data_IF_089299245097
#
_entry.id   IF_089299245097
#
_cell.length_a   1.000
_cell.length_b   1.000
_cell.length_c   1.000
_cell.angle_alpha   90.00
_cell.angle_beta   90.00
_cell.angle_gamma   90.00
#
_symmetry.space_group_name_H-M   'P 1'
#
loop_
_entity.id
_entity.type
_entity.pdbx_description
1 polymer ?
#
# COMPACT_ATOMS: atom_id res chain seq x y z
N UNK A 1 -6.09 9.89 1.54
CA UNK A 1 -5.93 8.51 1.79
C UNK A 1 -6.34 7.73 1.45
N UNK A 2 -7.82 7.87 0.59
CA UNK A 2 -8.45 6.93 -0.91
C UNK A 2 -7.50 6.39 -1.81
N UNK A 3 -6.76 8.08 -2.40
CA UNK A 3 -5.99 7.59 -3.58
C UNK A 3 -5.33 6.78 -3.33
N UNK A 4 -4.41 6.76 -2.43
CA UNK A 4 -3.49 6.12 -1.67
C UNK A 4 -4.00 4.17 -1.85
N UNK A 5 -4.85 4.08 -1.04
CA UNK A 5 -5.52 2.80 -0.87
C UNK A 5 -5.73 2.31 -2.36
N UNK A 6 -6.49 3.45 -3.10
CA UNK A 6 -6.63 2.76 -4.69
C UNK A 6 -5.46 2.57 -5.35
N UNK A 7 -4.14 3.28 -5.51
CA UNK A 7 -3.28 3.44 -6.29
C UNK A 7 -2.52 2.01 -5.57
N UNK A 8 -2.21 1.64 -4.14
CA UNK A 8 -1.85 0.29 -3.90
C UNK A 8 -2.53 -0.86 -4.06
N UNK A 9 -4.34 -0.67 -4.24
CA UNK A 9 -4.33 -1.98 -4.36
C UNK A 9 -4.28 -2.25 -6.06
N UNK A 10 -4.41 -1.51 -7.03
CA UNK A 10 -4.47 -1.27 -8.44
C UNK A 10 -3.21 -1.61 -9.10
N UNK A 11 -1.74 -1.87 -8.04
CA UNK A 11 -0.39 -2.13 -8.73
C UNK A 11 0.65 -2.52 -7.55
N UNK A 12 -0.49 -3.37 -7.13
CA UNK A 12 0.13 -4.32 -5.84
C UNK A 12 1.36 -5.16 -6.47
N UNK A 13 0.81 -5.48 -8.03
CA UNK A 13 2.13 -6.30 -8.21
C UNK A 13 3.60 -5.37 -9.20
N UNK A 14 3.33 -4.46 -8.77
CA UNK A 14 4.22 -3.80 -9.36
C UNK A 14 5.11 -3.40 -8.00
N UNK A 15 6.64 -2.82 -8.46
CA UNK A 15 7.41 -2.81 -7.55
C UNK A 15 7.08 -1.04 -6.85
N UNK A 16 6.08 -1.07 -6.19
CA UNK A 16 5.97 0.43 -5.35
C UNK A 16 7.55 0.22 -4.74
N UNK A 17 7.88 1.88 -4.75
CA UNK A 17 8.40 2.68 -3.69
C UNK A 17 7.78 3.49 -2.79
N UNK A 18 7.36 3.08 -1.59
CA UNK A 18 6.65 4.03 -0.80
C UNK A 18 7.46 5.50 -0.50
N UNK A 19 8.53 5.79 -0.61
CA UNK A 19 9.59 6.94 -0.64
C UNK A 19 8.84 7.68 -1.84
N UNK A 20 9.10 7.34 -2.93
CA UNK A 20 8.62 8.20 -4.56
C UNK A 20 7.40 8.71 -4.25
N UNK A 21 6.38 7.34 -3.62
CA UNK A 21 5.16 7.92 -4.05
C UNK A 21 4.41 9.06 -2.69
N UNK A 22 5.43 8.77 -1.74
CA UNK A 22 4.91 9.74 -0.71
C UNK A 22 5.63 11.47 -1.32
N UNK A 23 6.90 11.74 -1.58
CA UNK A 23 7.43 12.81 -2.88
C UNK A 23 6.34 13.15 -3.36
N UNK A 24 6.29 12.30 -4.66
CA UNK A 24 5.25 12.79 -5.36
C UNK A 24 3.82 13.47 -4.84
N UNK A 25 3.44 13.02 -3.61
CA UNK A 25 2.09 13.77 -3.43
C UNK A 25 2.60 14.78 -2.71
N UNK A 26 3.85 15.31 -2.07
CA UNK A 26 3.89 16.67 -1.46
C UNK A 26 4.08 16.07 0.21
N UNK A 27 4.44 14.64 0.48
CA UNK A 27 3.66 14.45 1.98
C UNK A 27 5.56 14.06 2.08
N UNK A 28 5.50 14.07 3.59
CA UNK A 28 6.80 13.39 3.91
C UNK A 28 6.70 11.64 4.39
N UNK A 29 7.55 11.19 4.35
CA UNK A 29 7.39 9.71 4.24
C UNK A 29 6.72 9.03 5.85
N UNK A 30 7.41 10.04 6.57
CA UNK A 30 7.02 9.54 7.88
C UNK A 30 5.07 9.73 8.15
N UNK A 31 5.16 11.10 7.46
CA UNK A 31 3.75 11.70 7.90
C UNK A 31 2.61 10.77 7.20
N UNK A 32 3.18 9.95 5.86
CA UNK A 32 2.19 9.35 5.41
C UNK A 32 2.04 8.13 5.92
N UNK A 33 3.28 7.46 6.32
CA UNK A 33 3.31 6.18 6.72
C UNK A 33 2.06 5.94 8.10
N UNK A 34 2.42 7.16 8.90
CA UNK A 34 1.27 6.99 10.53
C UNK A 34 0.21 7.68 10.07
N UNK A 35 -0.32 8.12 8.58
CA UNK A 35 -1.77 8.52 8.52
C UNK A 35 -2.24 7.07 7.82
N UNK A 36 -1.28 6.93 6.91
CA UNK A 36 -1.68 6.08 6.09
C UNK A 36 -1.82 4.65 7.22
N UNK A 37 -1.53 4.58 8.43
CA UNK A 37 -2.10 3.40 8.75
C UNK A 37 -3.34 3.79 9.98
N UNK A 38 -2.79 4.76 10.17
CA UNK A 38 -4.47 5.69 10.32
C UNK A 38 -5.64 5.50 10.47
N UNK A 39 -5.55 5.39 9.19
CA UNK A 39 -6.79 5.40 8.08
C UNK A 39 -7.20 3.57 7.85
N UNK A 40 -6.12 2.91 7.49
CA UNK A 40 -6.29 1.58 6.95
C UNK A 40 -6.24 0.80 8.15
N UNK A 41 -5.43 1.32 9.42
CA UNK A 41 -5.22 0.28 10.31
C UNK A 41 -3.45 -0.73 10.37
N UNK A 42 -3.06 -0.41 9.07
CA UNK A 42 -1.93 -1.23 8.56
C UNK A 42 -0.69 0.23 7.67
N UNK A 43 0.38 -0.49 8.05
CA UNK A 43 1.35 0.55 6.94
C UNK A 43 1.24 0.48 5.86
N UNK A 44 1.95 0.98 4.82
CA UNK A 44 1.40 1.10 3.04
C UNK A 44 2.66 -0.46 3.03
N UNK A 45 3.66 -0.87 3.27
CA UNK A 45 4.19 -2.13 3.01
C UNK A 45 3.18 -3.14 3.41
N UNK A 46 2.81 -2.95 4.55
CA UNK A 46 1.91 -4.05 5.04
C UNK A 46 0.68 -4.85 4.22
N UNK A 47 0.58 -3.12 3.90
CA UNK A 47 -1.63 -3.04 3.20
C UNK A 47 -0.47 -4.25 1.87
N UNK A 48 0.15 -3.07 1.22
CA UNK A 48 0.40 -4.07 0.01
C UNK A 48 1.11 -5.70 0.37
N UNK A 49 1.76 -5.80 1.05
CA UNK A 49 1.84 -7.50 1.18
C UNK A 49 0.82 -8.17 1.63
N UNK A 50 -0.38 -7.59 2.09
CA UNK A 50 -1.31 -8.09 2.50
C UNK A 50 -1.83 -9.13 1.56
N UNK A 51 -2.19 -7.50 0.60
CA UNK A 51 -2.83 -7.84 -1.02
C UNK A 51 -2.21 -9.06 -1.49
N UNK A 52 -1.12 -9.10 -1.34
CA UNK A 52 -0.25 -9.94 -2.46
C UNK A 52 -0.62 -11.64 -1.80
N UNK A 53 -0.65 -11.51 -0.68
CA UNK A 53 -0.94 -12.72 0.10
C UNK A 53 -2.33 -13.34 -0.29
N UNK A 54 -3.05 -12.29 0.05
CA UNK A 54 -4.14 -12.77 -0.37
C UNK A 54 -4.46 -12.96 -2.04
N UNK A 55 -4.05 -12.26 -2.84
CA UNK A 55 -4.09 -13.06 -3.77
C UNK A 55 -3.45 -14.28 -4.55
N UNK A 56 -2.05 -14.65 -3.56
CA UNK A 56 -1.48 -15.93 -4.08
C UNK A 56 -2.38 -16.84 -2.94
N UNK A 57 -3.17 -16.72 -2.21
CA UNK A 57 -3.64 -17.90 -1.36
C UNK A 57 -5.06 -18.21 -2.42
N UNK A 58 -5.70 -17.06 -3.06
CA UNK A 58 -7.05 -17.40 -3.73
C UNK A 58 -6.45 -18.14 -5.20
N UNK A 59 -5.16 -18.29 -5.27
CA UNK A 59 -4.73 -18.66 -6.51
C UNK A 59 -4.39 -20.34 -6.12
N UNK A 60 -4.27 -20.66 -5.04
CA UNK A 60 -3.91 -21.37 -4.31
C UNK A 60 -5.16 -22.72 -4.45
N UNK A 61 -5.83 -22.27 -4.27
CA UNK A 61 -7.34 -22.74 -3.64
C UNK A 61 -7.99 -23.09 -4.74
N UNK A 62 -7.33 -22.42 -5.82
CA UNK A 62 -8.28 -23.23 -7.29
C UNK A 62 -7.58 -23.38 -7.60
#
# INVERSE_FOLDING_TARGET
MDNAVTFFSENYNQNINIDDYAASRGMSVSWFIRNFKKYTGSTPMQFIVGIRINNAQMLLET
#
